data_IF_196708848098
#
_entry.id   IF_196708848098
#
_cell.length_a   1.000
_cell.length_b   1.000
_cell.length_c   1.000
_cell.angle_alpha   90.00
_cell.angle_beta   90.00
_cell.angle_gamma   90.00
#
_symmetry.space_group_name_H-M   'P 1'
#
loop_
_entity.id
_entity.type
_entity.pdbx_description
1 polymer ?
#
# COMPACT_ATOMS: atom_id res chain seq x y z
N UNK A 1 5.79 2.88 -3.11
CA UNK A 1 6.66 2.42 -3.31
C UNK A 1 6.55 0.78 -4.76
N UNK A 2 7.48 1.04 -5.26
CA UNK A 2 6.88 -0.19 -6.32
C UNK A 2 7.71 -1.52 -5.82
N UNK A 3 7.57 -2.54 -6.15
CA UNK A 3 7.93 -3.73 -5.96
C UNK A 3 7.87 -5.00 -6.86
N UNK A 4 8.90 -5.67 -7.21
CA UNK A 4 9.21 -6.69 -8.14
C UNK A 4 9.17 -7.95 -7.38
N UNK A 5 8.52 -8.90 -7.55
CA UNK A 5 8.01 -10.19 -7.09
C UNK A 5 8.84 -10.98 -8.79
N UNK A 6 9.92 -12.33 -7.97
CA UNK A 6 10.15 -12.93 -9.02
C UNK A 6 8.97 -14.75 -9.14
N UNK A 7 8.78 -14.56 -10.13
CA UNK A 7 7.34 -15.65 -10.55
C UNK A 7 7.83 -17.31 -10.27
N UNK A 8 9.02 -17.29 -10.92
CA UNK A 8 9.47 -18.50 -11.86
C UNK A 8 10.85 -19.10 -11.04
N UNK A 9 11.03 -18.60 -9.96
CA UNK A 9 12.27 -19.04 -9.56
C UNK A 9 12.14 -20.04 -8.04
N UNK A 10 13.11 -20.58 -7.53
CA UNK A 10 12.91 -21.46 -6.47
C UNK A 10 13.05 -20.80 -4.94
N UNK A 11 13.42 -19.29 -5.06
CA UNK A 11 13.70 -18.51 -4.28
C UNK A 11 12.90 -16.91 -4.09
N UNK A 12 11.69 -16.99 -4.34
CA UNK A 12 10.90 -15.90 -4.12
C UNK A 12 11.22 -14.77 -3.79
N UNK A 13 12.27 -13.97 -4.80
CA UNK A 13 13.25 -13.10 -4.89
C UNK A 13 12.17 -11.58 -4.56
N UNK A 14 12.09 -10.60 -4.03
CA UNK A 14 11.49 -9.38 -4.03
C UNK A 14 12.80 -8.29 -4.46
N UNK A 15 12.71 -7.48 -5.28
CA UNK A 15 13.50 -6.63 -6.11
C UNK A 15 13.08 -5.28 -5.77
N UNK A 16 13.90 -4.42 -5.65
CA UNK A 16 13.44 -3.01 -4.70
C UNK A 16 14.39 -2.13 -6.06
N UNK A 17 13.64 -1.22 -6.61
CA UNK A 17 14.52 -0.30 -7.98
C UNK A 17 15.53 0.55 -7.59
N UNK A 18 16.28 1.08 -7.80
CA UNK A 18 16.70 2.24 -7.21
C UNK A 18 17.96 2.84 -8.52
N UNK A 19 17.78 4.20 -8.24
CA UNK A 19 19.07 4.95 -9.12
C UNK A 19 20.47 4.79 -8.70
N UNK A 20 20.46 5.30 -7.20
CA UNK A 20 22.00 5.39 -7.12
C UNK A 20 22.00 5.14 -5.47
N UNK A 21 23.46 4.79 -4.91
CA UNK A 21 23.62 4.40 -3.73
C UNK A 21 23.91 5.79 -3.47
N UNK A 22 23.27 5.86 -2.00
CA UNK A 22 23.89 7.50 -1.25
C UNK A 22 24.96 7.20 -0.12
N UNK A 23 25.17 8.49 0.76
CA UNK A 23 25.73 7.95 2.28
C UNK A 23 24.84 7.54 3.20
N UNK A 24 24.02 7.87 2.62
CA UNK A 24 22.27 7.87 3.92
C UNK A 24 21.42 6.68 3.07
N UNK A 25 21.86 5.61 1.98
CA UNK A 25 20.86 4.97 2.05
C UNK A 25 20.78 4.73 0.18
N UNK A 26 19.88 4.07 -0.48
CA UNK A 26 19.58 3.88 -1.64
C UNK A 26 18.61 4.69 -2.03
N UNK A 27 18.43 5.61 -3.37
CA UNK A 27 17.40 6.40 -3.74
C UNK A 27 16.62 5.33 -4.91
N UNK A 28 15.40 5.82 -4.07
CA UNK A 28 14.19 4.85 -4.88
C UNK A 28 14.41 5.58 -6.58
N UNK A 29 14.12 4.41 -7.52
CA UNK A 29 14.79 4.78 -8.77
C UNK A 29 13.45 5.89 -9.87
N UNK A 30 12.39 5.85 -9.21
CA UNK A 30 11.12 6.70 -9.89
C UNK A 30 10.81 7.66 -9.03
N UNK A 31 10.98 8.87 -9.11
CA UNK A 31 10.36 10.10 -8.71
C UNK A 31 8.91 9.69 -8.85
N UNK A 32 8.02 10.90 -8.36
CA UNK A 32 6.50 10.33 -8.72
C UNK A 32 6.11 10.64 -9.92
N UNK A 33 6.09 11.71 -10.66
CA UNK A 33 6.24 11.82 -11.73
C UNK A 33 6.24 10.81 -12.80
N UNK A 34 7.90 10.20 -12.87
CA UNK A 34 8.14 9.19 -13.91
C UNK A 34 7.43 7.88 -13.14
N UNK A 35 6.92 7.74 -11.97
CA UNK A 35 6.45 6.09 -11.51
C UNK A 35 4.99 6.27 -12.25
N UNK A 36 3.67 7.35 -12.41
CA UNK A 36 2.78 7.75 -12.79
C UNK A 36 2.48 7.22 -14.00
N UNK A 37 3.60 8.25 -15.08
CA UNK A 37 3.54 7.51 -16.32
C UNK A 37 4.22 6.18 -17.10
N UNK A 38 5.28 5.49 -15.82
CA UNK A 38 5.63 4.08 -15.87
C UNK A 38 4.52 3.43 -15.68
N UNK A 39 3.68 3.48 -14.53
CA UNK A 39 2.55 2.58 -14.54
C UNK A 39 1.18 3.17 -15.68
N UNK A 40 0.85 4.02 -16.34
CA UNK A 40 -0.12 4.54 -17.04
C UNK A 40 0.30 4.03 -18.28
N UNK A 41 1.83 3.31 -18.01
CA UNK A 41 2.43 2.91 -20.02
C UNK A 41 2.74 1.58 -19.98
N UNK A 42 2.62 1.03 -18.41
CA UNK A 42 2.99 -0.71 -18.45
C UNK A 42 1.99 -1.58 -17.83
N UNK A 43 0.61 -0.48 -17.08
CA UNK A 43 -0.06 -1.62 -15.95
C UNK A 43 -1.90 -1.30 -16.38
N UNK A 44 -1.89 -2.60 -17.02
CA UNK A 44 -3.49 -2.37 -18.26
C UNK A 44 -4.49 -1.86 -17.53
N UNK A 45 -4.80 -2.23 -15.82
CA UNK A 45 -5.65 -2.37 -15.36
C UNK A 45 -5.99 -1.55 -14.01
N UNK A 46 -5.29 -0.20 -14.26
CA UNK A 46 -5.10 0.59 -13.22
C UNK A 46 -6.52 1.19 -12.78
N UNK A 47 -7.08 1.19 -11.64
CA UNK A 47 -8.44 1.88 -11.45
C UNK A 47 -7.98 3.79 -11.46
N UNK A 48 -8.94 4.48 -12.05
CA UNK A 48 -8.63 5.87 -11.64
C UNK A 48 -8.46 6.59 -10.05
N UNK A 49 -9.33 6.14 -9.37
CA UNK A 49 -9.19 5.92 -7.76
C UNK A 49 -7.57 6.11 -7.39
N UNK A 50 -6.80 4.99 -8.50
CA UNK A 50 -5.18 4.86 -7.85
C UNK A 50 -4.48 6.46 -8.56
N UNK A 51 -4.72 6.55 -9.28
CA UNK A 51 -3.89 8.13 -9.81
C UNK A 51 -4.78 9.22 -9.24
N UNK A 52 -6.43 9.50 -8.35
CA UNK A 52 -6.81 10.35 -7.93
C UNK A 52 -6.46 10.18 -6.32
N UNK A 53 -6.44 9.48 -5.65
CA UNK A 53 -6.30 9.40 -4.30
C UNK A 53 -4.93 8.65 -3.84
N UNK A 54 -4.18 8.31 -4.84
CA UNK A 54 -2.67 7.40 -4.61
C UNK A 54 -3.10 5.99 -3.40
N UNK A 55 -4.28 5.71 -3.62
CA UNK A 55 -4.90 4.66 -2.81
C UNK A 55 -4.84 2.92 -3.82
N UNK A 56 -4.71 1.84 -2.32
CA UNK A 56 -4.67 0.45 -3.18
C UNK A 56 -3.03 0.36 -3.68
N UNK A 57 -3.39 -0.80 -4.72
CA UNK A 57 -2.28 -1.01 -5.32
C UNK A 57 -2.87 -1.74 -6.28
N UNK A 58 -2.15 -1.47 -7.73
CA UNK A 58 -2.19 -2.42 -9.07
C UNK A 58 -0.69 -3.62 -9.07
N UNK A 59 -1.23 -4.66 -10.05
CA UNK A 59 -0.10 -5.49 -10.12
C UNK A 59 -0.39 -5.74 -11.71
N UNK A 60 1.08 -5.92 -12.33
CA UNK A 60 1.28 -6.64 -13.76
C UNK A 60 1.91 -7.35 -13.78
N UNK A 61 1.95 -8.40 -14.35
CA UNK A 61 3.34 -9.58 -14.74
C UNK A 61 3.97 -8.64 -15.76
N UNK A 62 5.16 -9.14 -15.46
CA UNK A 62 6.24 -9.26 -17.31
C UNK A 62 7.62 -9.18 -16.84
N UNK A 63 8.10 -9.28 -17.72
CA UNK A 63 10.08 -9.40 -17.87
C UNK A 63 10.61 -8.24 -17.10
N UNK A 64 11.15 -8.21 -16.00
CA UNK A 64 11.86 -7.38 -15.56
C UNK A 64 13.26 -7.62 -16.09
N UNK A 65 14.32 -6.29 -16.73
CA UNK A 65 15.61 -6.38 -16.88
C UNK A 65 16.33 -5.68 -15.63
N UNK A 66 17.06 -6.12 -14.95
CA UNK A 66 17.59 -5.83 -13.89
C UNK A 66 19.45 -5.47 -14.42
N UNK A 67 20.22 -4.82 -13.45
CA UNK A 67 21.52 -4.62 -13.40
C UNK A 67 21.81 -4.49 -12.08
N UNK A 68 23.28 -4.39 -11.86
CA UNK A 68 23.91 -3.92 -10.23
C UNK A 68 23.36 -4.31 -9.28
N UNK A 69 22.78 -6.01 -9.21
CA UNK A 69 22.52 -6.56 -8.07
C UNK A 69 23.21 -6.00 -6.95
N UNK A 70 22.54 -5.47 -5.49
CA UNK A 70 23.34 -5.42 -4.49
C UNK A 70 22.32 -6.02 -3.14
N UNK A 71 22.67 -6.99 -2.25
CA UNK A 71 21.85 -7.62 -1.15
C UNK A 71 22.36 -6.41 -0.10
N UNK A 72 21.15 -5.78 0.68
CA UNK A 72 21.21 -5.18 2.12
C UNK A 72 20.23 -5.66 3.32
N UNK A 73 20.96 -6.21 4.18
CA UNK A 73 19.91 -6.31 5.53
C UNK A 73 19.14 -5.63 5.83
N UNK A 74 17.97 -5.74 6.23
CA UNK A 74 17.16 -5.14 7.01
C UNK A 74 16.08 -5.83 8.10
N UNK A 75 16.09 -5.87 9.25
CA UNK A 75 15.13 -6.31 10.07
C UNK A 75 15.32 -7.86 9.79
N UNK A 76 16.53 -8.43 9.69
CA UNK A 76 16.98 -10.14 9.77
C UNK A 76 16.66 -10.65 8.44
N UNK A 77 15.93 -9.57 7.79
CA UNK A 77 15.75 -10.06 6.03
C UNK A 77 16.38 -9.79 4.99
N UNK A 78 16.62 -10.41 3.57
CA UNK A 78 17.91 -9.63 2.90
C UNK A 78 16.73 -9.21 1.79
N UNK A 79 16.87 -7.61 1.74
CA UNK A 79 16.65 -7.26 0.09
C UNK A 79 17.13 -6.89 -0.37
N UNK A 80 17.03 -7.89 -2.22
CA UNK A 80 17.59 -7.43 -2.94
C UNK A 80 17.62 -6.00 -3.72
N UNK A 81 18.02 -5.19 -4.07
CA UNK A 81 18.18 -3.90 -4.46
C UNK A 81 18.76 -3.88 -5.94
N UNK A 82 18.32 -3.60 -7.17
CA UNK A 82 19.01 -3.58 -8.53
C UNK A 82 18.68 -2.33 -8.97
N UNK A 83 19.66 -1.96 -10.11
CA UNK A 83 19.56 -1.05 -11.11
C UNK A 83 18.37 -1.14 -12.19
N UNK A 84 17.36 -0.39 -12.57
CA UNK A 84 15.90 -0.57 -13.29
C UNK A 84 16.55 -0.62 -14.59
N UNK A 85 16.64 -1.49 -15.78
CA UNK A 85 16.83 -1.82 -17.20
C UNK A 85 15.86 -1.24 -17.84
N UNK A 86 14.95 -2.28 -17.59
CA UNK A 86 13.49 -2.32 -18.21
C UNK A 86 12.35 -3.32 -17.92
N UNK A 87 11.32 -3.02 -18.61
CA UNK A 87 9.61 -3.63 -17.79
C UNK A 87 9.28 -3.90 -18.98
N UNK A 88 8.76 -5.26 -19.83
CA UNK A 88 8.05 -5.61 -20.33
C UNK A 88 6.86 -6.26 -20.27
N UNK A 89 5.61 -5.78 -20.13
CA UNK A 89 4.26 -6.32 -19.54
C UNK A 89 3.89 -7.77 -20.34
N UNK A 90 3.54 -9.09 -19.60
CA UNK A 90 2.93 -9.66 -20.26
C UNK A 90 1.12 -10.01 -19.92
N UNK A 91 0.85 -10.29 -20.94
CA UNK A 91 -0.57 -10.73 -20.92
C UNK A 91 -0.71 -11.97 -20.42
N UNK A 92 -1.68 -12.48 -19.65
CA UNK A 92 -2.75 -13.80 -19.30
C UNK A 92 -2.06 -15.02 -18.92
N UNK A 93 -0.95 -14.25 -18.03
CA UNK A 93 -0.14 -15.04 -17.22
C UNK A 93 -0.98 -14.53 -15.71
N UNK A 94 -1.82 -15.95 -14.96
CA UNK A 94 -2.32 -15.60 -13.65
C UNK A 94 -0.95 -15.45 -12.27
N UNK A 95 -1.26 -14.96 -11.19
CA UNK A 95 -0.74 -14.95 -10.27
C UNK A 95 -1.49 -14.94 -8.90
N UNK A 96 -0.43 -15.36 -8.03
CA UNK A 96 -1.60 -14.99 -6.33
C UNK A 96 -0.67 -14.45 -5.90
N UNK A 97 -0.92 -13.14 -5.52
CA UNK A 97 -0.47 -11.69 -4.79
C UNK A 97 -0.53 -12.30 -3.52
N UNK A 98 -1.53 -12.83 -3.04
CA UNK A 98 -1.80 -13.04 -1.45
C UNK A 98 -0.76 -13.91 -1.42
N UNK A 99 -0.13 -15.24 -1.63
CA UNK A 99 1.04 -16.03 -2.28
C UNK A 99 2.28 -15.01 -1.63
N UNK A 100 2.58 -14.21 -2.98
CA UNK A 100 3.77 -13.35 -2.96
C UNK A 100 4.14 -12.37 -1.96
N UNK A 101 2.51 -11.49 -1.46
CA UNK A 101 3.07 -10.82 -0.43
C UNK A 101 3.28 -11.39 1.18
N UNK A 102 2.59 -12.75 1.25
CA UNK A 102 2.53 -13.10 2.86
C UNK A 102 4.79 -14.07 2.56
N UNK A 103 4.94 -14.67 1.37
CA UNK A 103 6.66 -14.54 0.96
C UNK A 103 7.56 -13.36 1.19
N UNK A 104 7.03 -12.25 1.02
CA UNK A 104 7.55 -10.65 1.10
C UNK A 104 8.16 -10.66 2.51
N UNK A 105 7.75 -11.32 3.46
CA UNK A 105 8.46 -10.76 5.26
C UNK A 105 7.85 -9.77 5.92
N UNK A 106 8.33 -8.74 6.40
CA UNK A 106 8.15 -7.96 7.63
C UNK A 106 7.00 -6.80 7.00
N UNK A 107 6.77 -6.89 5.61
CA UNK A 107 5.63 -5.60 5.58
C UNK A 107 4.81 -6.40 4.36
N UNK A 108 3.84 -6.95 4.48
CA UNK A 108 3.02 -7.89 3.65
C UNK A 108 1.91 -6.77 2.45
N UNK A 109 1.56 -5.77 3.51
CA UNK A 109 0.82 -4.67 3.06
C UNK A 109 1.57 -3.30 2.80
N UNK A 110 2.49 -2.95 2.37
CA UNK A 110 3.34 -1.90 2.37
C UNK A 110 2.19 -0.15 1.82
N UNK A 111 0.91 -0.82 0.99
CA UNK A 111 0.21 -0.05 0.30
C UNK A 111 -1.07 0.76 2.03
N UNK A 112 -1.34 -0.24 2.94
CA UNK A 112 -2.36 -0.14 4.28
C UNK A 112 -2.00 1.04 4.58
N UNK A 113 -3.03 1.74 4.74
CA UNK A 113 -2.90 3.20 5.19
C UNK A 113 -3.77 3.35 6.77
N UNK A 114 -2.86 3.55 7.50
CA UNK A 114 -3.37 3.50 9.04
C UNK A 114 -3.44 4.98 9.41
N UNK A 115 -4.68 5.20 10.41
CA UNK A 115 -5.20 6.93 11.01
C UNK A 115 -5.27 6.40 12.59
N UNK A 116 -4.99 6.95 12.84
CA UNK A 116 -5.54 7.37 14.96
C UNK A 116 -6.18 8.69 14.79
N UNK A 117 -6.90 8.73 15.53
CA UNK A 117 -7.74 10.01 15.71
C UNK A 117 -6.78 10.83 16.35
N UNK A 118 -6.77 12.13 15.90
CA UNK A 118 -6.30 13.23 15.93
C UNK A 118 -6.57 13.57 17.79
N UNK A 119 -5.32 14.05 18.03
CA UNK A 119 -5.23 14.79 19.63
C UNK A 119 -6.43 15.47 19.90
N UNK A 120 -6.76 15.84 21.06
CA UNK A 120 -8.05 16.49 21.05
C UNK A 120 -9.65 16.51 20.58
N UNK A 121 -9.69 15.27 19.68
CA UNK A 121 -11.00 15.06 18.61
C UNK A 121 -11.40 13.72 19.99
N UNK A 122 -11.57 13.61 20.74
CA UNK A 122 -12.07 12.48 21.71
C UNK A 122 -13.43 11.87 21.57
N UNK A 123 -14.31 12.21 20.69
CA UNK A 123 -15.85 12.12 20.93
C UNK A 123 -16.05 12.18 18.68
N UNK A 124 -15.32 11.26 18.53
CA UNK A 124 -15.23 10.29 17.34
C UNK A 124 -15.37 9.57 16.81
N UNK A 125 -16.66 9.30 16.19
CA UNK A 125 -17.69 7.52 15.95
C UNK A 125 -17.38 7.53 14.36
N UNK A 126 -17.17 6.16 14.63
CA UNK A 126 -17.49 6.04 12.81
C UNK A 126 -19.05 5.94 12.78
N UNK A 127 -19.23 6.60 11.61
CA UNK A 127 -20.46 7.16 10.97
C UNK A 127 -21.19 5.59 10.08
N UNK A 128 -22.58 5.18 9.83
CA UNK A 128 -22.99 4.21 8.78
C UNK A 128 -22.95 5.18 7.30
N UNK A 129 -22.88 6.16 7.18
CA UNK A 129 -23.11 6.90 5.78
C UNK A 129 -21.89 7.97 6.13
N UNK A 130 -21.20 8.44 5.01
CA UNK A 130 -20.09 10.06 4.94
C UNK A 130 -21.35 11.24 5.45
N UNK A 131 -22.28 11.34 6.69
CA UNK A 131 -22.94 12.24 6.58
C UNK A 131 -23.15 12.17 8.61
N UNK A 132 -22.89 13.62 8.59
CA UNK A 132 -22.48 13.94 10.14
C UNK A 132 -23.54 13.45 11.03
N UNK A 133 -24.57 13.61 10.38
CA UNK A 133 -26.21 13.12 10.88
C UNK A 133 -26.52 11.73 11.09
N UNK A 134 -25.76 10.88 9.90
CA UNK A 134 -26.03 9.13 10.52
C UNK A 134 -25.63 8.58 11.18
N UNK A 135 -26.41 7.46 11.77
CA UNK A 135 -26.28 7.05 12.44
C UNK A 135 -25.17 6.09 13.19
N UNK A 136 -24.55 6.36 14.51
CA UNK A 136 -23.26 5.48 14.56
C UNK A 136 -23.08 3.97 14.66
N UNK A 137 -22.03 3.47 14.09
CA UNK A 137 -22.16 2.04 13.79
C UNK A 137 -21.58 1.40 15.22
N UNK A 138 -20.86 1.84 15.97
CA UNK A 138 -20.83 1.68 17.72
C UNK A 138 -21.46 2.96 18.20
N UNK A 139 -21.63 2.55 19.55
CA UNK A 139 -22.05 3.08 20.54
C UNK A 139 -20.43 3.45 21.10
N UNK A 140 -19.75 3.53 21.46
CA UNK A 140 -18.86 4.10 21.75
C UNK A 140 -17.61 4.79 20.86
N UNK A 141 -16.80 6.00 21.54
CA UNK A 141 -15.88 6.94 20.36
C UNK A 141 -15.06 5.84 20.00
N UNK A 142 -13.77 5.72 18.58
CA UNK A 142 -13.25 5.59 18.32
C UNK A 142 -11.83 5.43 19.18
N UNK A 143 -11.03 4.59 19.54
CA UNK A 143 -9.91 4.17 20.50
C UNK A 143 -9.04 3.43 20.26
N UNK A 144 -8.96 3.07 19.08
CA UNK A 144 -7.60 2.24 18.45
C UNK A 144 -7.46 2.76 17.41
N UNK A 145 -6.55 2.07 16.55
CA UNK A 145 -6.18 3.17 15.04
C UNK A 145 -7.06 1.99 14.11
N UNK A 146 -7.37 2.83 13.10
CA UNK A 146 -8.21 2.55 11.81
C UNK A 146 -7.71 2.51 10.50
N UNK A 147 -7.76 0.73 9.90
CA UNK A 147 -7.55 1.21 8.60
C UNK A 147 -8.44 1.32 7.33
N UNK A 148 -7.34 2.47 6.66
CA UNK A 148 -8.28 2.88 5.55
C UNK A 148 -8.71 1.55 4.87
N UNK A 149 -9.66 1.91 4.02
CA UNK A 149 -10.92 1.32 3.05
C UNK A 149 -10.85 1.79 1.59
N UNK A 150 -11.10 3.00 1.81
CA UNK A 150 -11.24 3.98 0.51
C UNK A 150 -11.78 5.41 0.67
N UNK A 151 -11.50 6.36 0.34
CA UNK A 151 -11.29 7.77 0.36
C UNK A 151 -12.97 7.74 -0.13
N UNK A 152 -13.60 8.46 -0.01
CA UNK A 152 -15.23 9.09 -0.75
C UNK A 152 -15.24 10.12 -1.28
N UNK A 153 -14.70 11.13 -0.47
CA UNK A 153 -14.62 12.52 -1.19
C UNK A 153 -13.74 13.17 -0.33
N UNK A 154 -12.91 14.72 -0.50
CA UNK A 154 -12.33 15.27 -0.15
C UNK A 154 -12.47 15.58 1.85
N UNK A 155 -13.46 14.84 2.51
CA UNK A 155 -13.95 15.15 3.54
C UNK A 155 -14.34 13.35 4.40
N UNK A 156 -14.92 12.99 3.37
CA UNK A 156 -14.82 11.41 4.05
C UNK A 156 -13.65 10.32 3.67
N UNK A 157 -14.14 9.60 4.86
CA UNK A 157 -13.26 8.18 4.33
C UNK A 157 -13.86 7.10 5.08
N UNK A 158 -13.58 5.97 4.31
CA UNK A 158 -14.39 4.49 5.18
C UNK A 158 -13.09 3.91 5.68
N UNK A 159 -13.46 3.49 6.13
CA UNK A 159 -12.47 2.74 7.58
C UNK A 159 -12.72 1.58 8.27
N UNK A 160 -11.97 0.79 8.58
CA UNK A 160 -12.03 0.02 9.83
C UNK A 160 -11.43 -0.20 10.72
N UNK A 161 -11.58 -0.35 11.93
CA UNK A 161 -11.20 -0.67 12.94
C UNK A 161 -9.75 -1.70 12.79
N UNK A 162 -8.63 -1.48 12.95
CA UNK A 162 -7.29 -2.60 13.38
C UNK A 162 -8.03 -3.64 14.19
N UNK A 163 -7.33 -4.70 13.47
CA UNK A 163 -7.60 -6.07 14.01
C UNK A 163 -6.12 -7.26 13.65
N UNK A 164 -5.27 -7.27 13.77
CA UNK A 164 -3.76 -7.97 13.17
C UNK A 164 -3.79 -9.19 12.94
N UNK A 165 -5.46 -9.82 14.06
CA UNK A 165 -5.37 -11.20 13.76
C UNK A 165 -6.46 -11.58 12.86
N UNK A 166 -6.71 -10.30 11.50
CA UNK A 166 -7.65 -10.39 10.81
C UNK A 166 -7.07 -10.16 8.99
N UNK A 167 -7.34 -11.22 8.01
CA UNK A 167 -6.73 -10.48 6.82
C UNK A 167 -7.05 -9.19 6.47
N UNK A 168 -5.88 -8.33 6.32
CA UNK A 168 -5.93 -7.01 6.19
C UNK A 168 -5.60 -6.21 6.76
N UNK A 169 -5.51 -6.89 8.25
CA UNK A 169 -5.36 -6.19 9.63
C UNK A 169 -7.00 -5.41 10.25
N UNK A 170 -8.08 -6.05 8.96
CA UNK A 170 -8.97 -5.08 9.49
C UNK A 170 -10.42 -5.92 9.89
N UNK A 171 -11.31 -5.37 10.82
CA UNK A 171 -12.24 -5.70 11.55
C UNK A 171 -13.17 -5.96 10.47
N UNK A 172 -14.32 -6.46 11.15
CA UNK A 172 -15.78 -6.18 10.06
C UNK A 172 -16.59 -5.06 10.52
N UNK A 173 -15.91 -4.59 11.52
CA UNK A 173 -16.03 -3.12 11.84
C UNK A 173 -16.02 -2.21 10.91
N UNK A 174 -16.67 -1.59 10.37
CA UNK A 174 -16.34 -0.37 9.52
C UNK A 174 -17.48 0.32 8.80
N UNK A 175 -16.83 1.86 9.03
CA UNK A 175 -17.71 3.17 8.95
C UNK A 175 -17.19 4.32 8.18
N UNK A 176 -17.63 5.48 8.11
CA UNK A 176 -17.03 6.82 8.00
C UNK A 176 -16.35 7.44 9.10
N UNK A 177 -15.75 8.05 8.42
CA UNK A 177 -14.76 9.36 9.10
C UNK A 177 -14.31 10.26 8.48
N UNK A 178 -14.61 11.74 8.87
CA UNK A 178 -13.93 12.45 8.30
C UNK A 178 -12.02 12.72 8.75
N UNK A 179 -11.65 13.22 7.07
CA UNK A 179 -10.08 13.42 7.15
C UNK A 179 -9.32 14.34 8.64
N UNK A 180 -10.87 15.59 8.53
CA UNK A 180 -10.10 16.59 9.78
C UNK A 180 -10.13 15.90 11.00
N UNK A 181 -10.47 14.50 11.41
CA UNK A 181 -10.90 14.28 12.98
C UNK A 181 -9.63 12.84 12.89
N UNK A 182 -8.59 12.56 11.58
CA UNK A 182 -7.21 12.21 11.69
C UNK A 182 -5.89 12.21 11.29
N UNK A 183 -4.97 11.88 11.93
CA UNK A 183 -3.48 11.57 11.94
C UNK A 183 -3.22 10.22 10.94
N UNK A 184 -2.30 10.67 9.94
CA UNK A 184 -1.44 9.71 9.30
C UNK A 184 -0.40 8.66 10.44
N UNK A 185 -0.76 7.54 10.45
CA UNK A 185 -0.01 6.64 11.36
C UNK A 185 1.36 6.33 10.61
N UNK A 186 1.35 6.35 9.55
CA UNK A 186 2.43 5.84 8.35
C UNK A 186 2.90 6.64 7.33
#
# INVERSE_FOLDING_TARGET
MMRFFETDGKGNQTYYLYDLKEKNGVKDYFNVEETEKFIKSNFKNTPEEFFRFKEGHTEQVGVLSISNQMVIAECDNKKNYAKFDSFKPVLGRDFDIKKLELNSGCDPEPYSVMFTIKEGHDDVFLKSKPLITSQNVVSKPISQPLVKIKTIDDQWVKVALYDASLPGSRSKTEGYVKFSDLDLVN
#
